data_IF_573721133123
#
_entry.id   IF_573721133123
#
_cell.length_a   1.000
_cell.length_b   1.000
_cell.length_c   1.000
_cell.angle_alpha   90.00
_cell.angle_beta   90.00
_cell.angle_gamma   90.00
#
_symmetry.space_group_name_H-M   'P 1'
#
loop_
_entity.id
_entity.type
_entity.pdbx_description
1 polymer ?
#
# COMPACT_ATOMS: atom_id res chain seq x y z
N UNK A 1 -0.53 -31.87 18.80
CA UNK A 1 0.33 -32.27 17.43
C UNK A 1 0.60 -30.90 16.85
N UNK A 2 1.83 -30.25 16.92
CA UNK A 2 2.34 -28.76 16.96
C UNK A 2 1.65 -28.03 15.15
N UNK A 3 0.75 -27.22 14.94
CA UNK A 3 1.02 -26.54 14.11
C UNK A 3 1.21 -25.02 14.24
N UNK A 4 2.76 -24.89 13.55
CA UNK A 4 3.71 -23.63 13.47
C UNK A 4 2.79 -22.34 13.64
N UNK A 5 3.29 -21.63 14.96
CA UNK A 5 3.64 -20.16 15.03
C UNK A 5 4.57 -19.96 14.48
N UNK A 6 4.30 -19.81 12.93
CA UNK A 6 5.43 -19.31 12.48
C UNK A 6 5.42 -17.32 11.50
N UNK A 7 6.08 -17.29 12.19
CA UNK A 7 6.81 -15.64 11.96
C UNK A 7 5.77 -14.59 11.34
N UNK A 8 5.51 -13.41 12.83
CA UNK A 8 4.95 -12.40 12.67
C UNK A 8 5.96 -12.02 11.47
N UNK A 9 5.63 -11.57 10.11
CA UNK A 9 6.31 -11.15 8.79
C UNK A 9 5.88 -9.55 9.75
N UNK A 10 7.88 -9.30 10.13
CA UNK A 10 8.88 -8.10 11.31
C UNK A 10 9.14 -7.28 10.01
N UNK A 11 8.77 -6.25 9.41
CA UNK A 11 9.25 -4.95 8.44
C UNK A 11 10.92 -5.34 8.04
N UNK A 12 11.43 -5.68 6.81
CA UNK A 12 12.65 -6.00 6.79
C UNK A 12 13.30 -4.38 7.17
N UNK A 13 14.84 -5.02 7.29
CA UNK A 13 15.84 -3.89 7.65
C UNK A 13 15.99 -2.87 7.02
N UNK A 14 15.98 -2.88 6.07
CA UNK A 14 15.77 -1.79 4.63
C UNK A 14 14.87 -1.88 3.94
N UNK A 15 14.08 -0.85 4.32
CA UNK A 15 12.25 -0.30 3.58
C UNK A 15 13.03 1.00 3.14
N UNK A 16 14.04 1.25 2.25
CA UNK A 16 14.64 2.44 1.80
C UNK A 16 13.53 3.17 1.02
N UNK A 17 13.79 3.72 0.12
CA UNK A 17 13.15 4.81 -0.94
C UNK A 17 13.45 3.72 -1.98
N UNK A 18 12.40 3.12 -2.90
CA UNK A 18 12.91 2.26 -4.41
C UNK A 18 13.00 3.18 -5.03
N UNK A 19 14.41 2.54 -5.97
CA UNK A 19 15.20 3.09 -6.78
C UNK A 19 14.08 3.37 -7.77
N UNK A 20 13.32 4.47 -8.88
CA UNK A 20 12.24 4.61 -9.73
C UNK A 20 13.00 4.39 -10.86
N UNK A 21 12.75 4.18 -11.89
CA UNK A 21 13.88 3.71 -13.21
C UNK A 21 13.32 5.16 -14.05
N UNK A 22 14.46 5.69 -14.68
CA UNK A 22 14.61 6.78 -14.81
C UNK A 22 13.54 7.46 -16.27
N UNK A 23 12.69 6.37 -16.87
CA UNK A 23 11.27 6.52 -17.73
C UNK A 23 10.16 6.84 -17.34
N UNK A 24 10.29 6.28 -15.57
CA UNK A 24 8.96 6.68 -14.60
C UNK A 24 9.73 8.31 -14.02
N UNK A 25 10.59 8.48 -14.03
CA UNK A 25 11.18 9.36 -13.24
C UNK A 25 10.44 10.89 -13.30
N UNK A 26 10.75 11.51 -14.70
CA UNK A 26 9.37 12.61 -15.28
C UNK A 26 7.93 12.42 -14.54
N UNK A 27 7.46 11.26 -14.37
CA UNK A 27 5.90 11.74 -13.55
C UNK A 27 5.35 10.67 -12.22
N UNK A 28 6.74 10.83 -12.02
CA UNK A 28 7.26 10.08 -10.49
C UNK A 28 7.08 11.42 -9.50
N UNK A 29 5.89 11.98 -8.63
CA UNK A 29 5.95 12.63 -7.51
C UNK A 29 7.26 11.70 -6.37
N UNK A 30 7.90 12.65 -6.66
CA UNK A 30 9.15 12.28 -5.57
C UNK A 30 9.17 13.19 -4.36
N UNK A 31 7.76 13.57 -4.36
CA UNK A 31 7.53 15.31 -3.06
C UNK A 31 7.46 14.53 -2.18
N UNK A 32 7.38 14.70 -0.94
CA UNK A 32 6.88 13.28 0.43
C UNK A 32 7.73 11.90 0.80
N UNK A 33 8.34 11.42 -0.85
CA UNK A 33 8.94 10.21 -0.13
C UNK A 33 9.68 10.06 0.68
N UNK A 34 9.61 9.05 1.59
CA UNK A 34 10.27 9.20 3.42
C UNK A 34 10.36 7.55 3.42
N UNK A 35 11.85 6.92 3.83
CA UNK A 35 11.96 5.64 4.13
C UNK A 35 10.73 5.35 5.20
N UNK A 36 10.44 3.93 5.54
CA UNK A 36 9.18 3.50 6.33
C UNK A 36 10.02 3.50 8.34
N UNK A 37 11.35 3.40 8.27
CA UNK A 37 12.15 3.85 9.26
C UNK A 37 11.51 5.28 9.88
N UNK A 38 11.93 6.55 8.67
CA UNK A 38 11.92 7.70 9.30
C UNK A 38 10.57 7.88 9.82
N UNK A 39 9.48 7.45 8.62
CA UNK A 39 8.00 7.79 9.29
C UNK A 39 7.49 7.29 10.13
N UNK A 40 7.85 6.10 10.23
CA UNK A 40 7.76 5.34 11.94
C UNK A 40 7.76 5.83 13.26
N UNK A 41 8.99 6.88 12.90
CA UNK A 41 9.83 8.09 13.78
C UNK A 41 8.99 9.08 14.03
N UNK A 42 7.97 9.53 13.52
CA UNK A 42 7.16 10.41 13.53
C UNK A 42 6.20 10.25 14.29
N UNK A 43 6.11 11.86 15.69
CA UNK A 43 4.69 11.50 16.22
C UNK A 43 3.51 12.51 15.94
N UNK A 44 2.48 12.08 16.56
CA UNK A 44 1.11 13.21 15.66
C UNK A 44 0.62 12.89 14.58
N UNK A 45 1.51 12.00 13.85
CA UNK A 45 0.87 11.25 12.24
C UNK A 45 -0.04 10.33 12.68
N UNK A 46 -1.38 10.23 11.51
CA UNK A 46 -2.07 9.24 11.71
C UNK A 46 -1.20 8.47 10.51
N UNK A 47 -1.46 6.84 10.53
CA UNK A 47 -1.08 5.91 9.78
C UNK A 47 -1.90 5.36 8.46
N UNK A 48 -1.64 5.40 7.59
CA UNK A 48 -2.78 4.58 6.60
C UNK A 48 -2.17 3.86 5.38
N UNK A 49 -2.40 2.91 5.03
CA UNK A 49 -1.83 1.92 4.32
C UNK A 49 -2.83 1.48 2.96
N UNK A 50 -2.17 1.47 1.94
CA UNK A 50 -3.30 0.73 0.65
C UNK A 50 -2.49 0.09 -0.12
N UNK A 51 -3.05 -0.74 -1.06
CA UNK A 51 -2.62 -2.05 -1.73
C UNK A 51 -2.68 -1.60 -3.20
N UNK A 52 -1.67 -1.30 -4.19
CA UNK A 52 -2.34 -1.99 -5.38
C UNK A 52 -2.38 -2.99 -6.32
N UNK A 53 -3.65 -3.63 -6.14
CA UNK A 53 -3.57 -4.64 -6.75
C UNK A 53 -3.63 -5.12 -7.96
N UNK A 54 -2.93 -5.90 -8.79
CA UNK A 54 -2.61 -5.90 -10.66
C UNK A 54 -2.90 -7.42 -10.84
N UNK A 55 -3.26 -7.39 -11.90
CA UNK A 55 -2.77 -8.94 -12.96
C UNK A 55 -2.51 -7.99 -14.36
N UNK A 56 -1.40 -8.98 -14.71
CA UNK A 56 -1.26 -9.31 -16.16
C UNK A 56 -2.62 -9.64 -16.63
N UNK A 57 -3.17 -8.62 -17.99
CA UNK A 57 -4.32 -9.16 -18.71
C UNK A 57 -3.95 -8.92 -20.16
N UNK A 58 -4.03 -9.77 -20.82
CA UNK A 58 -3.44 -10.36 -22.21
C UNK A 58 -4.93 -9.93 -22.94
N UNK A 59 -5.00 -9.19 -24.08
CA UNK A 59 -6.52 -9.13 -25.07
C UNK A 59 -6.46 -7.82 -25.43
N UNK A 60 -7.30 -7.46 -26.00
CA UNK A 60 -7.45 -6.23 -26.81
C UNK A 60 -9.02 -5.30 -26.25
N UNK A 61 -8.80 -4.06 -26.05
CA UNK A 61 -9.88 -3.10 -26.15
C UNK A 61 -10.23 -2.65 -27.58
N UNK A 62 -11.33 -1.38 -27.77
CA UNK A 62 -11.85 -0.55 -28.76
C UNK A 62 -10.43 -0.07 -28.62
N UNK A 63 -9.68 0.67 -27.75
CA UNK A 63 -8.81 1.42 -27.60
C UNK A 63 -7.14 0.72 -27.44
N UNK A 64 -6.68 -0.69 -27.90
CA UNK A 64 -5.87 -1.28 -27.82
C UNK A 64 -5.73 -2.07 -27.11
N UNK A 65 -4.25 -2.52 -27.32
CA UNK A 65 -3.75 -4.03 -26.26
C UNK A 65 -3.87 -3.17 -24.98
N UNK A 66 -4.56 -4.33 -24.25
CA UNK A 66 -4.12 -4.49 -22.34
C UNK A 66 -3.08 -5.03 -22.31
N UNK A 67 -2.83 -3.97 -21.33
CA UNK A 67 -1.16 -4.59 -20.53
C UNK A 67 -1.38 -5.22 -19.09
N UNK A 68 -2.31 -4.98 -18.03
CA UNK A 68 -2.99 -5.09 -17.23
C UNK A 68 -3.83 -4.75 -16.26
N UNK A 69 -4.61 -5.40 -15.37
CA UNK A 69 -5.63 -4.39 -14.58
C UNK A 69 -5.07 -4.47 -13.37
N UNK A 70 -5.58 -2.70 -13.05
CA UNK A 70 -5.52 -2.54 -11.70
C UNK A 70 -6.42 -1.97 -10.86
N UNK A 71 -6.83 -2.39 -9.85
CA UNK A 71 -8.19 -2.63 -9.06
C UNK A 71 -8.02 -1.20 -8.52
N UNK A 72 -9.21 -0.55 -8.49
CA UNK A 72 -9.21 1.27 -7.60
C UNK A 72 -10.72 1.07 -7.31
N UNK A 73 -10.94 1.89 -6.05
CA UNK A 73 -12.80 1.51 -5.92
C UNK A 73 -12.99 3.37 -5.82
N UNK A 74 -14.36 3.55 -5.88
CA UNK A 74 -15.23 4.73 -5.70
C UNK A 74 -15.21 4.92 -3.70
N UNK A 75 -15.03 5.70 -3.22
CA UNK A 75 -14.67 5.90 -2.12
C UNK A 75 -16.23 6.30 -1.58
N UNK A 76 -16.39 6.81 -0.08
CA UNK A 76 -17.62 7.41 0.03
C UNK A 76 -17.55 8.93 0.13
N UNK A 77 -16.62 9.27 -0.17
CA UNK A 77 -16.29 10.97 -0.15
C UNK A 77 -16.08 10.99 -1.68
N UNK A 78 -16.39 10.19 -2.25
CA UNK A 78 -16.76 10.17 -4.20
C UNK A 78 -15.67 10.58 -4.76
N UNK A 79 -14.02 9.99 -4.69
CA UNK A 79 -12.77 10.04 -5.03
C UNK A 79 -12.41 8.77 -5.51
N UNK A 80 -11.77 8.23 -6.26
CA UNK A 80 -10.97 7.11 -6.55
C UNK A 80 -9.30 6.78 -5.31
N UNK A 81 -9.67 6.07 -4.91
CA UNK A 81 -8.79 4.71 -4.19
C UNK A 81 -7.82 3.88 -4.21
N UNK A 82 -7.10 3.38 -3.83
CA UNK A 82 -6.56 2.18 -3.94
C UNK A 82 -7.62 1.36 -2.78
N UNK A 83 -7.85 0.04 -2.35
CA UNK A 83 -8.15 -0.63 -1.21
C UNK A 83 -7.27 -0.04 -0.57
N UNK A 84 -7.78 -0.85 1.24
CA UNK A 84 -7.10 -0.05 2.33
C UNK A 84 -7.52 0.50 3.18
N UNK A 85 -7.18 1.41 4.23
CA UNK A 85 -7.02 2.56 4.94
C UNK A 85 -6.27 2.87 6.42
N UNK A 86 -6.78 3.51 7.46
CA UNK A 86 -6.26 4.29 8.27
C UNK A 86 -6.17 2.54 9.33
N UNK A 87 -4.58 2.86 9.77
CA UNK A 87 -4.16 2.01 10.71
C UNK A 87 -3.70 2.48 12.48
N UNK A 88 -4.45 1.59 12.70
CA UNK A 88 -4.38 1.76 14.26
C UNK A 88 -3.26 2.39 14.92
N UNK A 89 -3.19 2.67 16.26
CA UNK A 89 -2.22 3.12 16.76
C UNK A 89 -1.45 1.94 17.50
N UNK A 90 -0.06 1.94 17.18
CA UNK A 90 0.14 0.51 17.88
C UNK A 90 -0.09 -0.74 17.32
N UNK A 91 -0.96 -0.53 16.45
CA UNK A 91 -0.52 -2.00 14.97
C UNK A 91 0.23 -1.90 14.17
N UNK A 92 0.72 -3.55 13.80
CA UNK A 92 1.50 -3.24 12.16
C UNK A 92 1.05 -2.57 11.27
N UNK A 93 1.33 -2.04 10.40
CA UNK A 93 1.45 -1.90 9.18
C UNK A 93 0.69 -2.53 8.12
N UNK A 94 1.40 -3.84 8.31
CA UNK A 94 0.84 -5.23 7.17
C UNK A 94 -0.35 -5.49 7.77
N UNK A 95 -0.53 -5.95 8.89
CA UNK A 95 -1.41 -6.34 10.07
C UNK A 95 -2.86 -5.17 9.57
N UNK A 96 -2.55 -4.67 10.17
CA UNK A 96 -4.07 -3.48 10.28
C UNK A 96 -4.31 -3.30 7.87
N UNK A 97 -3.20 -3.64 7.05
CA UNK A 97 -3.55 -2.99 6.08
C UNK A 97 -4.69 -4.61 5.86
N UNK A 98 -4.19 -5.72 6.11
CA UNK A 98 -5.02 -6.88 5.96
C UNK A 98 -6.00 -6.97 6.57
N UNK A 99 -6.55 -6.13 7.35
CA UNK A 99 -7.44 -6.31 8.21
C UNK A 99 -8.48 -5.38 7.50
N UNK A 100 -7.91 -4.43 7.01
CA UNK A 100 -8.73 -3.18 5.90
C UNK A 100 -9.46 -3.81 4.87
N UNK A 101 -8.78 -4.34 4.34
CA UNK A 101 -8.98 -5.43 2.52
C UNK A 101 -9.83 -6.63 3.05
N UNK A 102 -9.89 -7.04 4.52
CA UNK A 102 -11.41 -7.98 4.45
C UNK A 102 -12.62 -7.21 4.75
N UNK A 103 -12.45 -6.07 5.36
CA UNK A 103 -13.85 -5.37 5.58
C UNK A 103 -14.20 -4.69 4.57
N UNK A 104 -13.45 -4.04 3.53
CA UNK A 104 -13.74 -3.53 1.88
C UNK A 104 -13.71 -4.52 1.32
N UNK A 105 -13.35 -5.10 0.58
CA UNK A 105 -13.33 -6.35 -0.31
C UNK A 105 -13.71 -7.37 -0.32
N UNK A 106 -13.65 -7.99 1.08
CA UNK A 106 -13.60 -9.38 1.26
C UNK A 106 -12.58 -10.44 1.07
N UNK A 107 -11.25 -9.53 0.76
CA UNK A 107 -9.72 -10.11 0.84
C UNK A 107 -9.77 -11.24 1.79
N UNK A 108 -9.14 -12.27 1.27
CA UNK A 108 -9.11 -13.16 2.35
C UNK A 108 -7.23 -13.54 2.24
N UNK A 109 -6.72 -13.13 3.64
CA UNK A 109 -5.00 -12.85 4.49
C UNK A 109 -4.69 -14.58 4.50
N UNK A 110 -5.76 -15.22 4.75
CA UNK A 110 -5.28 -17.00 4.71
C UNK A 110 -4.87 -17.34 3.68
N UNK A 111 -5.46 -16.95 2.32
CA UNK A 111 -5.02 -17.42 1.12
C UNK A 111 -4.34 -16.93 0.49
N UNK A 112 -3.93 -15.62 0.65
CA UNK A 112 -2.97 -14.66 -0.07
C UNK A 112 -2.82 -13.08 0.73
N UNK A 113 -2.13 -13.46 2.10
CA UNK A 113 -1.58 -12.06 2.40
C UNK A 113 -1.11 -10.76 2.37
N UNK A 114 -1.51 -10.08 2.21
CA UNK A 114 -0.41 -8.88 1.83
C UNK A 114 0.76 -8.97 2.97
N UNK A 115 2.02 -8.91 2.41
CA UNK A 115 3.39 -9.10 3.86
C UNK A 115 4.21 -7.99 3.55
N UNK A 116 5.21 -7.91 4.41
CA UNK A 116 6.13 -6.43 3.99
C UNK A 116 6.80 -6.59 2.66
N UNK A 117 6.95 -7.87 1.84
CA UNK A 117 7.62 -8.20 0.73
C UNK A 117 6.90 -7.57 -0.92
N UNK A 118 5.25 -6.92 -0.21
CA UNK A 118 4.46 -6.66 -1.30
C UNK A 118 5.31 -4.83 -0.91
N UNK A 119 5.53 -4.41 -0.17
CA UNK A 119 5.77 -2.99 0.45
C UNK A 119 6.49 -2.41 -0.65
N UNK A 120 6.04 -1.29 -1.16
CA UNK A 120 6.42 -0.04 -2.15
C UNK A 120 7.45 1.03 -1.20
N UNK A 121 6.37 1.75 -1.01
CA UNK A 121 7.19 3.44 -0.33
C UNK A 121 5.95 3.90 1.08
N UNK A 122 6.49 4.88 1.34
CA UNK A 122 5.71 5.58 2.11
C UNK A 122 6.12 7.05 1.82
N UNK A 123 4.68 7.75 1.99
CA UNK A 123 4.91 9.00 1.51
C UNK A 123 4.19 9.93 2.86
N UNK A 124 4.99 10.71 3.75
CA UNK A 124 4.53 11.98 4.76
C UNK A 124 4.14 13.07 3.80
N UNK A 125 2.43 13.29 4.17
CA UNK A 125 1.74 14.81 3.43
C UNK A 125 1.91 15.60 4.48
N UNK A 126 2.58 16.83 4.34
CA UNK A 126 2.65 17.32 4.46
C UNK A 126 1.55 18.30 4.64
N UNK A 127 0.49 18.26 5.34
CA UNK A 127 -0.76 19.73 5.20
C UNK A 127 -0.22 20.80 5.28
N UNK A 128 0.26 21.26 4.89
CA UNK A 128 -0.17 23.22 4.82
C UNK A 128 -1.52 23.08 5.47
N UNK A 129 -1.31 23.44 6.67
CA UNK A 129 -2.12 24.38 7.16
C UNK A 129 -2.89 25.25 6.79
N UNK A 130 -3.40 25.32 5.33
CA UNK A 130 -3.98 26.91 4.83
C UNK A 130 -5.27 27.12 5.35
N UNK A 131 -5.71 28.15 6.27
CA UNK A 131 -6.58 28.16 6.81
C UNK A 131 -7.08 29.28 5.83
#
# INVERSE_FOLDING_TARGET
MNMATECLDSPPCDLSIPEIPIWLQSHTIKKHLTSYAAASNLKKYRRAAHVCLWARQEGWSQFGKLRGAVMMQLRFDGTFGFPGGLISEGEDVVEGLNRELMEEIAWNPAVVPVTWSDYYSTQVSFTHLYY
#
